data_IF_260359975004
#
_entry.id   IF_260359975004
#
_cell.length_a   1.000
_cell.length_b   1.000
_cell.length_c   1.000
_cell.angle_alpha   90.00
_cell.angle_beta   90.00
_cell.angle_gamma   90.00
#
_symmetry.space_group_name_H-M   'P 1'
#
loop_
_entity.id
_entity.type
_entity.pdbx_description
1 polymer ?
#
# COMPACT_ATOMS: atom_id res chain seq x y z
N UNK A 1 46.25 -4.65 1.66
CA UNK A 1 45.35 -4.41 0.91
C UNK A 1 43.77 -3.84 2.02
N UNK A 2 44.02 -3.90 3.29
CA UNK A 2 42.99 -4.29 4.12
C UNK A 2 42.97 -3.06 5.10
N UNK A 3 42.91 -2.17 4.37
CA UNK A 3 42.82 -0.75 5.20
C UNK A 3 41.39 0.29 5.27
N UNK A 4 40.27 -0.68 4.12
CA UNK A 4 39.28 0.34 3.87
C UNK A 4 38.24 -0.05 4.70
N UNK A 5 38.50 -1.47 5.80
CA UNK A 5 37.05 -1.93 6.52
C UNK A 5 37.02 -1.23 7.99
N UNK A 6 38.47 -0.82 8.36
CA UNK A 6 38.29 -0.20 9.81
C UNK A 6 37.92 1.64 9.52
N UNK A 7 37.27 1.64 8.47
CA UNK A 7 36.90 3.14 8.42
C UNK A 7 35.33 3.10 8.31
N UNK A 8 34.72 2.01 8.04
CA UNK A 8 33.20 1.96 7.93
C UNK A 8 32.51 1.34 9.55
N UNK A 9 33.46 1.24 10.50
CA UNK A 9 32.88 0.67 11.81
C UNK A 9 32.93 2.27 13.46
N UNK A 10 33.85 3.09 12.29
CA UNK A 10 33.89 4.59 13.20
C UNK A 10 32.50 5.35 12.51
N UNK A 11 32.05 4.84 11.28
CA UNK A 11 30.57 5.86 11.17
C UNK A 11 29.45 5.60 11.74
N UNK A 12 29.44 3.93 12.28
CA UNK A 12 27.80 3.55 12.72
C UNK A 12 27.80 3.69 14.32
N UNK A 13 29.02 4.37 15.15
CA UNK A 13 29.12 3.84 16.51
C UNK A 13 28.84 5.09 16.83
N UNK A 14 28.67 6.38 16.25
CA UNK A 14 28.20 7.95 16.37
C UNK A 14 26.85 8.23 15.92
N UNK A 15 25.66 7.03 16.56
CA UNK A 15 24.88 8.09 16.09
C UNK A 15 23.97 7.14 17.35
N UNK A 16 24.41 6.23 18.12
CA UNK A 16 23.63 6.25 19.43
C UNK A 16 24.49 6.62 20.75
N UNK A 17 23.97 7.62 20.70
CA UNK A 17 23.99 8.06 22.64
C UNK A 17 24.17 9.58 22.35
N UNK A 18 22.28 10.16 22.42
CA UNK A 18 22.43 11.47 23.46
C UNK A 18 20.87 11.89 23.46
N UNK A 19 20.17 11.65 24.52
CA UNK A 19 19.39 12.72 25.14
C UNK A 19 18.11 11.91 25.32
N UNK A 20 18.28 11.67 26.74
CA UNK A 20 16.78 11.29 27.91
C UNK A 20 17.00 12.21 28.84
N UNK A 21 15.83 13.00 28.19
CA UNK A 21 15.60 14.42 29.31
C UNK A 21 14.23 14.10 29.44
N UNK A 22 13.46 13.39 30.75
CA UNK A 22 11.98 13.89 30.75
C UNK A 22 12.01 15.27 30.97
N UNK A 23 11.00 15.83 30.47
CA UNK A 23 10.23 16.85 30.89
C UNK A 23 8.68 16.91 29.85
N UNK A 24 7.91 17.81 30.98
CA UNK A 24 6.47 17.50 31.09
C UNK A 24 5.74 17.68 29.54
N UNK A 25 4.30 17.22 29.27
CA UNK A 25 4.12 17.32 28.32
C UNK A 25 3.53 19.00 27.52
N UNK A 26 4.68 19.19 26.77
CA UNK A 26 4.50 20.25 25.86
C UNK A 26 4.15 19.35 24.55
N UNK A 27 2.60 20.29 24.16
CA UNK A 27 2.29 19.57 22.73
C UNK A 27 3.53 19.37 21.98
N UNK A 28 3.67 18.14 21.27
CA UNK A 28 4.64 17.95 20.62
C UNK A 28 5.34 18.97 19.24
N UNK A 29 5.53 19.91 19.26
CA UNK A 29 6.21 20.67 17.98
C UNK A 29 6.29 19.52 17.02
N UNK A 30 5.84 18.92 16.56
CA UNK A 30 6.33 17.43 15.43
C UNK A 30 6.62 18.43 14.08
N UNK A 31 7.80 17.94 14.01
CA UNK A 31 8.41 18.34 12.84
C UNK A 31 8.16 17.77 10.93
N UNK A 32 7.35 18.66 10.89
CA UNK A 32 6.46 18.01 9.38
C UNK A 32 7.60 16.83 8.66
N UNK A 33 8.68 17.17 8.82
CA UNK A 33 9.62 16.61 8.21
C UNK A 33 10.14 14.95 8.33
N UNK A 34 9.92 14.51 9.79
CA UNK A 34 9.53 13.28 10.20
C UNK A 34 8.19 12.55 9.46
N UNK A 35 6.85 13.11 10.08
CA UNK A 35 5.50 12.75 10.10
C UNK A 35 5.57 12.57 8.33
N UNK A 36 6.46 13.06 6.94
CA UNK A 36 6.33 12.74 5.87
C UNK A 36 7.16 11.61 5.61
N UNK A 37 7.62 11.28 5.84
CA UNK A 37 8.90 10.22 6.10
C UNK A 37 7.72 8.94 6.13
N UNK A 38 7.33 8.92 7.66
CA UNK A 38 6.62 7.61 7.69
C UNK A 38 4.67 7.93 6.77
N UNK A 39 4.37 8.90 6.66
CA UNK A 39 3.15 8.40 6.43
C UNK A 39 3.58 8.19 4.74
N UNK A 40 4.39 8.83 4.31
CA UNK A 40 5.04 8.32 3.03
C UNK A 40 5.49 6.69 2.54
N UNK A 41 6.24 6.62 3.71
CA UNK A 41 6.52 4.83 3.61
C UNK A 41 5.35 4.24 3.84
N UNK A 42 4.63 4.29 4.29
CA UNK A 42 2.81 3.62 5.07
C UNK A 42 1.80 3.68 3.91
N UNK A 43 1.93 4.19 3.38
CA UNK A 43 1.24 4.97 1.83
C UNK A 43 1.86 4.18 0.57
N UNK A 44 3.28 4.34 0.59
CA UNK A 44 4.01 3.33 -0.74
C UNK A 44 3.89 2.17 -0.23
N UNK A 45 4.11 0.98 0.69
CA UNK A 45 3.91 0.06 1.03
C UNK A 45 2.67 -0.71 0.79
N UNK A 46 1.36 0.18 1.11
CA UNK A 46 0.10 0.26 0.97
C UNK A 46 0.01 -0.31 -0.85
N UNK A 47 0.42 0.67 -1.46
CA UNK A 47 0.21 0.91 -2.49
C UNK A 47 0.81 -0.33 -3.80
N UNK A 48 1.65 -0.75 -3.19
CA UNK A 48 2.66 -1.88 -3.57
C UNK A 48 2.30 -2.87 -3.44
N UNK A 49 2.09 -3.29 -2.38
CA UNK A 49 1.29 -4.78 -1.78
C UNK A 49 -0.31 -4.86 -2.31
N UNK A 50 -1.05 -3.62 -2.12
CA UNK A 50 -2.26 -4.23 -1.96
C UNK A 50 -3.09 -3.09 -3.47
N UNK A 51 -2.39 -2.71 -4.26
CA UNK A 51 -2.92 -2.26 -5.69
C UNK A 51 -1.99 -2.53 -6.94
N UNK A 52 -0.57 -2.78 -6.97
CA UNK A 52 0.24 -2.58 -7.95
C UNK A 52 0.99 -3.85 -8.23
N UNK A 53 0.86 -4.71 -6.99
CA UNK A 53 1.85 -5.88 -7.30
C UNK A 53 0.65 -7.33 -7.41
N UNK A 54 0.49 -8.09 -8.59
CA UNK A 54 -0.57 -9.24 -8.45
C UNK A 54 -0.08 -10.48 -6.82
N UNK A 55 -0.49 -11.13 -6.91
CA UNK A 55 -0.37 -11.76 -5.81
C UNK A 55 0.08 -12.87 -6.56
N UNK A 56 0.91 -14.20 -6.14
CA UNK A 56 1.58 -15.48 -7.09
C UNK A 56 0.82 -16.57 -6.69
N UNK A 57 -0.17 -16.26 -6.05
CA UNK A 57 -0.91 -18.18 -6.45
C UNK A 57 -2.20 -17.59 -7.31
N UNK A 58 -1.98 -16.26 -7.87
CA UNK A 58 -3.51 -16.47 -9.10
C UNK A 58 -2.95 -15.55 -10.05
N UNK A 59 -2.04 -14.69 -9.87
CA UNK A 59 -1.38 -13.30 -11.07
C UNK A 59 -2.32 -12.69 -11.05
N UNK A 60 -3.41 -11.97 -10.12
CA UNK A 60 -4.36 -11.26 -10.02
C UNK A 60 -4.31 -10.01 -9.47
N UNK A 61 -4.20 -8.47 -9.59
CA UNK A 61 -4.75 -7.79 -9.19
C UNK A 61 -5.28 -7.47 -8.01
N UNK A 62 -5.92 -7.18 -7.31
CA UNK A 62 -6.69 -6.92 -6.17
C UNK A 62 -7.99 -6.72 -6.29
N UNK A 63 -7.77 -5.74 -7.23
CA UNK A 63 -9.51 -5.74 -8.14
C UNK A 63 -9.74 -6.20 -8.93
N UNK A 64 -9.42 -6.89 -10.00
CA UNK A 64 -9.28 -7.87 -10.76
C UNK A 64 -10.03 -9.36 -10.04
N UNK A 65 -9.75 -9.67 -8.93
CA UNK A 65 -9.94 -10.76 -7.90
C UNK A 65 -11.48 -10.43 -7.76
N UNK A 66 -11.40 -9.08 -7.06
CA UNK A 66 -12.92 -8.93 -6.85
C UNK A 66 -14.12 -8.95 -7.79
N UNK A 67 -13.52 -8.31 -9.00
CA UNK A 67 -13.97 -8.92 -10.25
C UNK A 67 -14.91 -9.96 -10.66
N UNK A 68 -14.12 -10.56 -10.29
CA UNK A 68 -14.14 -11.95 -10.33
C UNK A 68 -15.08 -12.95 -9.50
N UNK A 69 -14.69 -12.34 -8.08
CA UNK A 69 -15.88 -13.13 -6.94
C UNK A 69 -17.14 -12.46 -7.44
N UNK A 70 -17.25 -11.47 -7.92
CA UNK A 70 -18.88 -11.00 -8.33
C UNK A 70 -19.27 -10.84 -9.66
N UNK A 71 -18.29 -11.58 -10.40
CA UNK A 71 -19.00 -12.35 -11.75
C UNK A 71 -18.76 -13.62 -11.71
N UNK A 72 -18.87 -14.55 -10.62
CA UNK A 72 -19.50 -15.66 -9.58
C UNK A 72 -20.55 -15.97 -9.23
N UNK A 73 -20.61 -14.55 -8.67
CA UNK A 73 -21.73 -14.65 -7.31
C UNK A 73 -23.35 -14.41 -8.69
N UNK A 74 -22.84 -13.60 -9.79
CA UNK A 74 -24.49 -13.19 -10.75
C UNK A 74 -23.95 -14.08 -11.88
N UNK A 75 -23.67 -15.06 -12.25
CA UNK A 75 -23.09 -16.07 -12.88
C UNK A 75 -24.61 -16.67 -13.29
N UNK A 76 -25.49 -16.46 -14.28
CA UNK A 76 -26.68 -17.24 -14.57
C UNK A 76 -26.41 -17.63 -15.75
N UNK A 77 -25.59 -17.70 -16.49
CA UNK A 77 -25.06 -18.69 -17.99
C UNK A 77 -26.08 -17.21 -19.29
N UNK A 78 -26.39 -15.87 -18.82
CA UNK A 78 -26.53 -14.99 -19.90
C UNK A 78 -25.64 -13.73 -19.91
N UNK A 79 -25.80 -13.45 -20.57
CA UNK A 79 -24.84 -11.93 -20.61
C UNK A 79 -25.31 -10.89 -19.66
N UNK A 80 -24.30 -10.39 -18.84
CA UNK A 80 -24.72 -9.57 -17.92
C UNK A 80 -24.59 -8.23 -18.55
N UNK A 81 -25.06 -6.99 -18.17
CA UNK A 81 -24.36 -5.65 -18.48
C UNK A 81 -23.55 -5.38 -17.84
N UNK A 82 -22.53 -4.81 -18.12
CA UNK A 82 -21.30 -4.16 -17.25
C UNK A 82 -21.40 -3.14 -15.99
N UNK A 83 -22.34 -2.34 -16.20
CA UNK A 83 -22.90 -1.71 -15.01
C UNK A 83 -23.56 -2.38 -13.94
N UNK A 84 -24.20 -3.47 -14.26
CA UNK A 84 -24.74 -4.47 -13.00
C UNK A 84 -23.53 -4.97 -12.30
N UNK A 85 -22.41 -5.62 -13.15
CA UNK A 85 -21.37 -6.24 -12.58
C UNK A 85 -20.39 -4.87 -11.63
N UNK A 86 -20.39 -4.11 -12.32
CA UNK A 86 -19.91 -2.76 -11.64
C UNK A 86 -20.02 -2.58 -10.33
N UNK A 87 -21.84 -2.27 -9.92
CA UNK A 87 -22.06 -1.51 -9.33
C UNK A 87 -21.81 -3.08 -8.14
N UNK A 88 -22.51 -3.93 -8.66
CA UNK A 88 -22.09 -5.13 -7.72
C UNK A 88 -20.52 -5.28 -6.83
N UNK A 89 -19.77 -5.31 -7.58
CA UNK A 89 -18.14 -5.06 -7.30
C UNK A 89 -17.71 -3.96 -6.53
N UNK A 90 -18.69 -3.18 -6.29
CA UNK A 90 -18.58 -1.96 -5.49
C UNK A 90 -19.00 -1.81 -3.94
N UNK A 91 -19.71 -3.52 -4.06
CA UNK A 91 -19.89 -3.97 -2.47
C UNK A 91 -18.65 -4.26 -1.21
N UNK A 92 -17.62 -5.01 -2.81
CA UNK A 92 -16.36 -5.34 -1.97
C UNK A 92 -15.14 -4.41 -2.39
N UNK A 93 -14.99 -3.35 -3.43
CA UNK A 93 -14.07 -2.17 -3.64
C UNK A 93 -14.83 -0.95 -3.20
N UNK A 94 -14.25 -0.78 -2.24
CA UNK A 94 -14.08 1.23 -1.66
C UNK A 94 -13.60 1.94 -2.34
N UNK A 95 -13.77 2.23 -3.83
CA UNK A 95 -12.89 3.16 -4.71
C UNK A 95 -13.93 3.34 -5.81
N UNK A 96 -13.69 4.51 -6.52
CA UNK A 96 -14.98 5.19 -7.52
C UNK A 96 -15.16 4.10 -8.47
N UNK A 97 -16.10 3.71 -9.35
CA UNK A 97 -16.66 2.71 -10.33
C UNK A 97 -15.20 3.27 -11.60
N UNK A 98 -15.26 4.20 -11.66
CA UNK A 98 -14.17 4.52 -12.54
C UNK A 98 -12.76 3.49 -12.65
N UNK A 99 -12.27 2.99 -11.54
CA UNK A 99 -11.32 1.86 -11.29
C UNK A 99 -11.63 0.77 -11.95
N UNK A 100 -12.86 0.12 -11.62
CA UNK A 100 -13.70 -1.11 -11.57
C UNK A 100 -13.53 -1.50 -12.97
N UNK A 101 -14.07 -0.27 -13.96
CA UNK A 101 -14.67 -0.25 -15.34
C UNK A 101 -13.14 -0.62 -16.20
N UNK A 102 -12.23 0.87 -15.49
CA UNK A 102 -11.26 0.64 -16.73
C UNK A 102 -10.18 -1.05 -16.63
N UNK A 103 -10.22 -1.28 -15.10
CA UNK A 103 -9.73 -2.64 -14.98
C UNK A 103 -10.63 -3.63 -15.32
N UNK A 104 -11.96 -4.00 -15.89
CA UNK A 104 -12.89 -4.69 -17.21
C UNK A 104 -11.93 -4.36 -18.35
N UNK A 105 -11.67 -2.99 -18.79
CA UNK A 105 -11.69 -2.84 -20.13
C UNK A 105 -9.82 -3.72 -20.42
N UNK A 106 -9.54 -3.17 -19.54
CA UNK A 106 -7.69 -3.16 -19.76
C UNK A 106 -7.08 -4.95 -19.96
#
# INVERSE_FOLDING_TARGET
MEENDDLNEEINDNLSEENNETTEPAEALTRVTGMYKDWFLDYASYVILERAVPAIEDGFKPVQRRIMHSLKELDDGRYNKVANVVGHTMQYHPHGDASIADAMVQ
#
